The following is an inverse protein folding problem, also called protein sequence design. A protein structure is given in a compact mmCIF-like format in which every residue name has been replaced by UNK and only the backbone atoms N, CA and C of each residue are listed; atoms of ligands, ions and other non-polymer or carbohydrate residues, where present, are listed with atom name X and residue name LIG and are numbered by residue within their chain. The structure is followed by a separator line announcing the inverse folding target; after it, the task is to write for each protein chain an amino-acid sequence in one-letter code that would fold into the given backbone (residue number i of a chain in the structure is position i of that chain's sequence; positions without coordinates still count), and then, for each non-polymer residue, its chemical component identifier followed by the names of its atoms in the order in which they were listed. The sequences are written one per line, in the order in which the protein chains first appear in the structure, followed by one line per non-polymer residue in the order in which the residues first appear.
data_IF_702775557354
#
_entry.id   IF_702775557354
#
_cell.length_a   1.000
_cell.length_b   1.000
_cell.length_c   1.000
_cell.angle_alpha   90.00
_cell.angle_beta   90.00
_cell.angle_gamma   90.00
#
_symmetry.space_group_name_H-M   'P 1'
#
loop_
_entity.id
_entity.type
_entity.pdbx_description
1 polymer ?
#
# COMPACT_ATOMS: atom_id res chain seq x y z
N UNK A 1 16.66 -32.06 -8.13
CA UNK A 1 16.32 -31.02 -7.56
C UNK A 1 16.96 -31.42 -6.15
N UNK A 2 17.64 -30.69 -5.43
CA UNK A 2 17.96 -30.69 -4.21
C UNK A 2 16.74 -30.28 -3.31
N UNK A 3 16.44 -31.04 -2.02
CA UNK A 3 15.07 -30.68 -1.37
C UNK A 3 15.45 -30.62 0.29
N UNK A 4 15.27 -30.08 1.11
CA UNK A 4 15.84 -29.70 2.25
C UNK A 4 14.93 -30.46 3.29
N UNK A 5 16.06 -30.73 4.25
CA UNK A 5 15.66 -32.16 5.17
C UNK A 5 14.45 -32.06 6.26
N UNK A 6 13.58 -30.64 5.92
CA UNK A 6 12.27 -30.46 6.69
C UNK A 6 11.39 -29.56 5.94
N UNK A 7 10.22 -30.26 6.19
CA UNK A 7 9.05 -29.72 5.37
C UNK A 7 8.87 -27.94 5.32
N UNK A 8 8.66 -27.73 4.50
CA UNK A 8 8.42 -25.89 4.34
C UNK A 8 6.82 -25.81 4.49
N UNK A 9 6.07 -24.91 5.29
CA UNK A 9 4.74 -24.49 4.68
C UNK A 9 4.85 -23.59 3.63
N UNK A 10 5.08 -24.03 2.53
CA UNK A 10 4.78 -22.99 1.65
C UNK A 10 3.47 -22.69 1.93
N UNK A 11 3.13 -21.45 1.09
CA UNK A 11 1.85 -20.75 0.81
C UNK A 11 1.40 -19.94 2.54
N UNK A 12 2.55 -20.25 3.19
CA UNK A 12 2.21 -19.61 4.75
C UNK A 12 2.74 -18.02 5.01
N UNK A 13 2.15 -17.07 4.41
CA UNK A 13 3.10 -15.48 5.24
C UNK A 13 3.46 -15.67 6.72
N UNK A 14 4.97 -15.61 6.57
CA UNK A 14 5.76 -15.16 8.05
C UNK A 14 5.81 -14.21 8.65
N UNK A 15 4.89 -13.15 8.22
CA UNK A 15 4.66 -11.56 8.44
C UNK A 15 3.21 -11.66 9.03
N UNK A 16 2.34 -12.97 9.43
CA UNK A 16 1.00 -12.60 9.47
C UNK A 16 0.95 -11.17 10.76
N UNK A 17 -0.11 -10.43 10.58
CA UNK A 17 -0.72 -9.45 11.06
C UNK A 17 -0.24 -8.47 10.93
N UNK A 18 1.23 -7.97 9.87
CA UNK A 18 1.58 -6.81 9.87
C UNK A 18 1.67 -5.64 9.33
N UNK A 19 0.65 -5.77 8.01
CA UNK A 19 -0.29 -5.01 7.62
C UNK A 19 -1.54 -4.47 8.66
N UNK A 20 -2.28 -5.05 9.56
CA UNK A 20 -2.38 -4.64 10.48
C UNK A 20 -1.92 -3.88 11.78
N UNK A 21 -1.35 -3.96 11.78
CA UNK A 21 0.08 -3.51 12.77
C UNK A 21 0.05 -1.92 12.57
N UNK A 22 -0.15 -0.82 13.63
CA UNK A 22 0.48 0.76 12.98
C UNK A 22 1.68 1.01 13.13
N UNK A 23 2.59 0.32 13.71
CA UNK A 23 4.05 0.54 13.94
C UNK A 23 4.39 -0.86 13.45
N UNK A 24 5.63 -0.50 12.37
CA UNK A 24 6.95 -2.04 12.14
C UNK A 24 7.35 -2.40 13.37
N UNK A 25 7.80 -3.35 13.42
CA UNK A 25 8.44 -4.03 14.38
C UNK A 25 9.65 -3.84 14.40
N UNK A 26 10.60 -3.71 13.16
CA UNK A 26 11.73 -3.74 12.45
C UNK A 26 12.25 -1.92 12.52
N UNK A 27 10.80 -0.66 12.10
CA UNK A 27 11.71 0.29 11.85
C UNK A 27 11.25 1.00 13.19
N UNK A 28 12.28 2.10 13.43
CA UNK A 28 12.18 2.76 14.14
C UNK A 28 12.80 4.04 14.05
N UNK A 29 12.08 4.49 12.59
CA UNK A 29 12.63 5.80 12.02
C UNK A 29 11.76 6.60 12.29
N UNK A 30 11.66 8.06 11.77
CA UNK A 30 10.07 9.34 11.81
C UNK A 30 8.60 8.85 11.77
N UNK A 31 7.86 9.02 12.40
CA UNK A 31 6.35 9.11 11.91
C UNK A 31 5.82 9.83 10.71
N UNK A 32 5.57 9.19 9.80
CA UNK A 32 5.01 9.80 8.93
C UNK A 32 4.22 11.12 9.31
N UNK A 33 4.19 12.05 8.54
CA UNK A 33 3.34 13.58 8.99
C UNK A 33 1.66 13.36 9.10
N UNK A 34 1.36 14.01 9.47
CA UNK A 34 -1.11 14.38 9.39
C UNK A 34 -1.07 13.20 9.75
N UNK A 35 -0.12 12.71 11.12
CA UNK A 35 -0.74 11.83 11.60
C UNK A 35 -1.09 10.24 11.35
N UNK A 36 -0.57 10.09 9.91
CA UNK A 36 -0.81 8.62 9.51
C UNK A 36 0.10 7.80 9.57
N UNK A 37 -0.83 6.21 10.03
CA UNK A 37 0.25 5.34 10.53
C UNK A 37 1.00 4.89 9.50
N UNK A 38 2.39 4.57 10.16
CA UNK A 38 3.75 4.23 9.53
C UNK A 38 2.82 3.08 8.68
N UNK A 39 2.09 1.89 9.14
CA UNK A 39 1.88 0.88 8.01
C UNK A 39 0.26 0.81 7.84
N UNK A 40 0.18 2.01 7.56
CA UNK A 40 -1.07 2.60 6.28
C UNK A 40 -0.74 2.16 5.37
N UNK A 41 -1.27 1.99 4.21
CA UNK A 41 -1.17 2.08 2.59
C UNK A 41 -1.41 3.01 2.28
N UNK A 42 -0.26 3.64 1.08
CA UNK A 42 -0.80 4.89 0.36
C UNK A 42 -0.14 3.94 -1.39
N UNK A 43 -0.83 5.06 -2.17
CA UNK A 43 -0.70 4.95 -3.82
C UNK A 43 0.26 6.19 -4.31
N UNK A 44 1.31 5.64 -4.46
CA UNK A 44 2.49 6.40 -4.88
C UNK A 44 2.31 7.06 -6.49
N UNK A 45 2.87 8.29 -7.19
CA UNK A 45 2.42 8.73 -8.57
C UNK A 45 3.32 9.56 -8.99
N UNK A 46 4.54 9.24 -9.18
CA UNK A 46 5.65 10.32 -8.73
C UNK A 46 6.29 10.64 -7.44
N UNK A 47 5.77 12.16 -7.10
CA UNK A 47 6.67 12.54 -6.02
C UNK A 47 4.97 12.99 -5.15
N UNK A 48 4.05 12.28 -5.75
CA UNK A 48 3.06 12.65 -4.84
C UNK A 48 2.01 10.98 -4.00
N UNK A 49 1.35 11.19 -2.93
CA UNK A 49 1.01 9.92 -2.93
C UNK A 49 -0.34 10.04 -1.95
N UNK A 50 -1.24 9.45 -2.19
CA UNK A 50 -2.77 9.24 -2.01
C UNK A 50 -3.08 8.02 -0.72
N UNK A 51 -3.46 7.99 0.24
CA UNK A 51 -3.64 7.65 1.05
C UNK A 51 -4.72 6.20 0.57
N UNK A 52 -4.77 4.77 1.28
CA UNK A 52 -5.23 3.81 0.37
C UNK A 52 -6.73 4.17 1.06
N UNK A 53 -6.91 4.55 2.33
CA UNK A 53 -8.03 4.43 3.01
C UNK A 53 -9.06 5.21 2.33
N UNK A 54 -8.78 6.79 2.04
CA UNK A 54 -9.52 7.64 1.35
C UNK A 54 -9.82 7.05 -0.49
N UNK A 55 -8.70 6.35 -1.15
CA UNK A 55 -9.19 5.56 -1.74
C UNK A 55 -10.10 4.72 -2.16
N UNK A 56 -9.78 3.98 -1.07
CA UNK A 56 -11.36 3.03 -1.19
C UNK A 56 -12.45 3.42 -0.44
N UNK A 57 -12.64 4.64 0.11
CA UNK A 57 -13.98 5.28 0.44
C UNK A 57 -14.62 5.95 -1.06
N UNK A 58 -13.58 6.50 -1.21
CA UNK A 58 -14.01 7.61 -2.61
C UNK A 58 -14.12 6.85 -3.84
N UNK A 59 -13.53 5.58 -4.12
CA UNK A 59 -13.32 4.67 -4.83
C UNK A 59 -12.51 5.32 -6.47
N UNK A 60 -13.12 6.80 -6.79
CA UNK A 60 -12.09 7.00 -7.88
C UNK A 60 -11.84 8.87 -7.63
N UNK A 61 -10.46 9.06 -7.49
CA UNK A 61 -10.07 9.93 -7.26
C UNK A 61 -9.54 11.00 -8.69
N UNK A 62 -9.45 11.96 -9.15
CA UNK A 62 -8.83 12.53 -9.71
C UNK A 62 -8.66 14.16 -9.67
N UNK A 63 -7.45 14.03 -9.21
CA UNK A 63 -6.29 15.02 -8.91
C UNK A 63 -5.41 14.78 -9.17
N UNK A 64 -4.29 16.80 -9.63
CA UNK A 64 -2.92 16.37 -10.03
C UNK A 64 -2.63 15.98 -11.25
N UNK A 65 -3.65 16.04 -12.06
CA UNK A 65 -3.54 15.91 -13.81
C UNK A 65 -4.35 14.24 -14.02
N UNK A 66 -4.17 13.53 -12.52
CA UNK A 66 -4.24 12.05 -12.66
C UNK A 66 -5.41 11.41 -12.15
N UNK A 67 -6.10 10.27 -12.61
CA UNK A 67 -7.49 9.44 -12.41
C UNK A 67 -6.98 8.31 -11.57
N UNK A 68 -7.14 8.16 -10.70
CA UNK A 68 -6.63 6.78 -9.99
C UNK A 68 -8.16 6.08 -9.81
N UNK A 69 -8.17 4.97 -9.45
CA UNK A 69 -9.85 4.45 -9.60
C UNK A 69 -8.75 2.83 -8.38
N UNK A 70 -10.02 2.66 -7.74
CA UNK A 70 -9.63 1.76 -6.35
C UNK A 70 -10.84 0.36 -6.73
N UNK A 71 -10.68 -0.66 -6.38
CA UNK A 71 -11.49 -1.67 -6.88
C UNK A 71 -11.53 -3.14 -5.67
N UNK A 72 -12.77 -3.51 -5.04
CA UNK A 72 -12.37 -4.10 -4.06
C UNK A 72 -11.85 -5.59 -4.61
N UNK A 73 -11.27 -6.52 -4.18
CA UNK A 73 -11.15 -8.44 -4.15
C UNK A 73 -9.55 -8.32 -4.36
N UNK A 74 -8.45 -7.32 -4.08
CA UNK A 74 -7.02 -7.84 -3.76
C UNK A 74 -6.87 -8.01 -1.65
N UNK A 75 -6.77 -9.37 -1.70
CA UNK A 75 -6.20 -9.85 -0.51
C UNK A 75 -4.61 -8.98 -0.15
N UNK A 76 -4.64 -8.33 1.00
CA UNK A 76 -3.33 -8.77 1.44
C UNK A 76 -2.41 -9.44 1.68
N UNK A 77 -1.19 -9.76 1.29
CA UNK A 77 -0.22 -10.63 1.34
C UNK A 77 0.60 -10.47 2.87
N UNK A 78 0.28 -9.70 3.56
CA UNK A 78 0.80 -9.28 4.78
C UNK A 78 -0.04 -9.51 5.83
N UNK A 79 -1.28 -9.29 5.70
CA UNK A 79 -1.83 -9.57 6.81
C UNK A 79 -2.48 -10.99 7.28
N UNK A 80 -2.72 -12.02 6.63
CA UNK A 80 -3.29 -12.87 7.12
C UNK A 80 -1.60 -14.09 6.81
N UNK A 81 -2.10 -15.50 7.89
CA UNK A 81 -1.19 -16.50 7.37
C UNK A 81 -1.81 -16.79 5.94
N UNK A 82 -2.83 -17.01 5.80
CA UNK A 82 -3.17 -17.60 4.54
C UNK A 82 -4.13 -15.89 4.06
N UNK A 83 -3.11 -15.87 2.37
CA UNK A 83 -3.18 -15.07 1.86
C UNK A 83 -4.75 -14.22 1.83
N UNK A 84 -5.69 -15.30 1.37
CA UNK A 84 -6.88 -15.39 1.13
C UNK A 84 -8.07 -14.41 2.08
N UNK A 85 -7.35 -14.57 3.23
CA UNK A 85 -8.13 -14.75 4.01
C UNK A 85 -7.73 -13.54 5.30
N UNK A 86 -6.84 -12.33 3.93
CA UNK A 86 -6.26 -11.33 4.42
C UNK A 86 -6.90 -9.69 4.23
N UNK A 87 -6.99 -8.94 4.62
CA UNK A 87 -7.74 -7.44 4.30
C UNK A 87 -7.44 -7.51 2.95
N UNK A 88 -8.72 -7.01 2.59
CA UNK A 88 -8.93 -6.58 0.79
C UNK A 88 -8.18 -4.88 1.08
N UNK A 89 -7.28 -4.91 0.40
CA UNK A 89 -6.48 -3.71 -0.30
C UNK A 89 -6.98 -3.23 -1.58
N UNK A 90 -7.75 -4.03 -2.22
CA UNK A 90 -8.09 -3.40 -3.47
C UNK A 90 -6.81 -3.23 -4.47
N UNK A 91 -6.86 -3.27 -5.70
CA UNK A 91 -6.33 -3.49 -7.11
C UNK A 91 -6.71 -1.90 -7.24
N UNK A 92 -5.68 -1.11 -7.49
CA UNK A 92 -5.51 0.13 -8.09
C UNK A 92 -5.13 0.24 -9.71
N UNK A 93 -5.60 1.24 -10.34
CA UNK A 93 -5.53 1.55 -11.57
C UNK A 93 -4.92 3.19 -11.71
N UNK A 94 -4.06 3.32 -11.99
CA UNK A 94 -3.89 4.94 -12.85
C UNK A 94 -3.79 5.59 -14.32
N UNK A 95 -4.23 6.37 -14.32
CA UNK A 95 -4.48 6.84 -15.75
C UNK A 95 -4.19 8.52 -15.66
N UNK A 96 -3.60 8.83 -16.75
CA UNK A 96 -3.41 10.11 -17.29
C UNK A 96 -4.53 10.67 -18.20
N UNK A 97 -5.13 12.41 -18.42
CA UNK A 97 -6.38 12.80 -19.04
C UNK A 97 -6.92 12.08 -19.92
N UNK A 98 -5.34 11.80 -21.00
CA UNK A 98 -5.70 10.75 -22.17
C UNK A 98 -6.10 9.30 -21.71
N UNK A 99 -6.15 8.70 -20.63
CA UNK A 99 -6.51 7.38 -20.34
C UNK A 99 -5.54 6.34 -20.38
N UNK A 100 -4.19 7.03 -20.84
CA UNK A 100 -3.18 6.10 -20.70
C UNK A 100 -2.47 5.84 -19.36
N UNK A 101 -2.27 4.32 -19.03
CA UNK A 101 -1.96 3.74 -17.68
C UNK A 101 -0.20 4.23 -17.30
N UNK A 102 -0.40 4.88 -16.16
CA UNK A 102 0.75 5.56 -15.37
C UNK A 102 1.40 4.37 -14.14
N UNK A 103 2.83 4.81 -14.26
CA UNK A 103 3.25 4.03 -13.32
C UNK A 103 3.11 4.30 -12.00
N UNK A 104 2.89 3.57 -10.90
CA UNK A 104 2.93 3.74 -9.67
C UNK A 104 3.15 2.51 -8.16
N UNK A 105 2.96 3.10 -7.22
CA UNK A 105 3.34 1.78 -6.59
C UNK A 105 2.37 2.18 -5.25
N UNK A 106 2.14 1.26 -4.90
CA UNK A 106 1.17 0.88 -3.57
C UNK A 106 2.05 -0.05 -2.68
N UNK A 107 2.50 1.16 -1.27
CA UNK A 107 3.01 1.12 -0.74
C UNK A 107 3.12 1.24 0.78
N UNK A 108 3.60 1.34 1.89
CA UNK A 108 3.52 1.54 3.47
C UNK A 108 3.83 3.12 3.33
N UNK A 109 3.28 3.66 4.25
CA UNK A 109 3.17 5.34 4.48
C UNK A 109 4.87 5.86 4.96
N UNK A 110 5.20 5.16 5.90
CA UNK A 110 6.50 4.96 6.56
C UNK A 110 7.50 4.90 5.01
N UNK A 111 7.72 4.00 4.13
CA UNK A 111 8.63 4.24 2.93
C UNK A 111 8.13 5.20 1.98
N UNK A 112 6.64 5.62 2.18
CA UNK A 112 6.91 6.84 1.44
C UNK A 112 7.84 7.97 1.95
N UNK A 113 7.44 8.37 2.94
CA UNK A 113 7.87 9.72 3.90
C UNK A 113 9.79 9.18 3.83
N UNK A 114 10.04 7.76 4.26
CA UNK A 114 11.56 7.98 4.03
C UNK A 114 12.43 8.25 2.69
N UNK A 115 11.63 7.48 1.88
CA UNK A 115 12.34 7.79 0.39
C UNK A 115 11.57 8.60 -0.60
N UNK A 116 10.49 10.03 -0.15
CA UNK A 116 10.67 10.74 -1.06
C UNK A 116 10.25 11.86 -0.04
N UNK A 117 11.20 12.31 1.19
CA UNK A 117 11.30 13.64 2.40
C UNK A 117 10.41 14.71 1.68
N UNK A 118 10.30 15.12 0.29
CA UNK A 118 10.03 15.99 -0.11
C UNK A 118 8.94 15.37 -0.78
N UNK A 119 8.31 14.55 -0.23
CA UNK A 119 6.97 14.53 -1.47
C UNK A 119 5.58 14.94 -1.18
N UNK A 120 4.83 14.95 -1.74
CA UNK A 120 3.27 15.68 -1.50
C UNK A 120 2.69 14.75 -1.20
N UNK A 121 1.52 15.12 0.04
CA UNK A 121 0.40 14.09 0.70
C UNK A 121 -0.56 14.75 0.13
N UNK A 122 -1.35 13.88 -0.74
CA UNK A 122 -2.67 14.27 -1.26
C UNK A 122 -3.97 13.62 -0.73
N UNK A 123 -4.52 14.71 0.50
CA UNK A 123 -4.76 14.01 2.03
C UNK A 123 -6.75 14.63 1.64
N UNK A 124 -6.54 15.31 0.07
CA UNK A 124 -8.20 16.15 0.12
C UNK A 124 -8.60 16.89 0.87
N UNK A 125 -8.93 17.95 0.85
CA UNK A 125 -9.28 19.39 1.01
C UNK A 125 -10.84 19.54 0.67
#
# INVERSE_FOLDING_TARGET
MAEPAYNRSYGRNPYAGYDSLNRPFLYSGEEPPHGIEPLSRVVRVGDRAWTLDRLSKEQQISEAGVQISWQAGQASALDSAEIDKGKDVGSIRVRDAQGRDLPHDVMFAFAFDAFWPEGEWMLGR
#
